data_IF_378317527338
#
_entry.id   IF_378317527338
#
_cell.length_a   1.000
_cell.length_b   1.000
_cell.length_c   1.000
_cell.angle_alpha   90.00
_cell.angle_beta   90.00
_cell.angle_gamma   90.00
#
_symmetry.space_group_name_H-M   'P 1'
#
loop_
_entity.id
_entity.type
_entity.pdbx_description
1 polymer ?
#
# COMPACT_ATOMS: atom_id res chain seq x y z
N UNK A 1 3.44 46.73 -1.10
CA UNK A 1 3.43 47.79 -0.64
C UNK A 1 4.56 48.34 0.66
N UNK A 2 5.00 48.96 0.37
CA UNK A 2 6.37 48.98 1.55
C UNK A 2 6.05 50.33 2.18
N UNK A 3 6.27 50.12 3.74
CA UNK A 3 6.12 51.75 4.37
C UNK A 3 7.24 51.55 4.87
N UNK A 4 7.97 53.00 4.52
CA UNK A 4 9.45 53.31 5.27
C UNK A 4 8.75 54.44 6.02
N UNK A 5 9.58 54.65 7.02
CA UNK A 5 9.70 55.29 7.85
C UNK A 5 10.51 56.74 8.03
N UNK A 6 9.81 57.71 7.61
CA UNK A 6 10.84 58.70 7.07
C UNK A 6 10.11 59.84 8.19
N UNK A 7 11.55 60.53 8.65
CA UNK A 7 11.26 62.05 9.78
C UNK A 7 11.09 63.05 8.87
N UNK A 8 9.65 63.85 9.05
CA UNK A 8 9.65 65.23 8.65
C UNK A 8 10.39 66.19 8.98
N UNK A 9 10.30 67.42 8.61
CA UNK A 9 11.78 69.07 8.70
C UNK A 9 11.44 68.96 10.28
N UNK A 10 10.62 68.63 10.79
CA UNK A 10 10.27 68.64 12.30
C UNK A 10 10.68 67.80 13.47
N UNK A 11 11.19 66.62 12.58
CA UNK A 11 11.86 65.30 12.95
C UNK A 11 10.99 64.16 13.64
N UNK A 12 9.96 64.89 13.09
CA UNK A 12 8.28 63.28 13.58
C UNK A 12 8.46 62.47 12.47
N UNK A 13 8.68 61.02 12.95
CA UNK A 13 8.42 60.08 12.22
C UNK A 13 7.28 60.46 11.30
N UNK A 14 6.81 59.83 10.14
CA UNK A 14 5.87 60.01 9.35
C UNK A 14 5.81 58.95 8.37
N UNK A 15 5.17 57.70 8.06
CA UNK A 15 4.90 56.83 7.07
C UNK A 15 4.77 57.66 6.01
N UNK A 16 5.29 57.82 4.99
CA UNK A 16 5.38 57.89 3.91
C UNK A 16 4.87 56.64 2.86
N UNK A 17 4.16 56.86 1.90
CA UNK A 17 4.13 55.94 0.60
C UNK A 17 5.14 56.06 -0.22
N UNK A 18 5.57 55.39 -0.32
CA UNK A 18 6.61 55.80 -1.45
C UNK A 18 6.36 54.55 -2.53
N UNK A 19 5.26 54.19 -2.78
CA UNK A 19 4.99 53.59 -3.92
C UNK A 19 5.13 54.20 -5.06
N UNK A 20 5.45 53.98 -6.38
CA UNK A 20 6.14 53.97 -7.95
C UNK A 20 4.72 54.13 -8.61
N UNK A 21 4.14 55.16 -8.44
CA UNK A 21 2.68 55.29 -9.33
C UNK A 21 3.25 54.06 -10.66
N UNK A 22 1.83 53.14 -10.19
CA UNK A 22 1.94 52.07 -11.64
C UNK A 22 1.91 52.42 -13.18
N UNK A 23 2.21 52.53 -14.18
CA UNK A 23 2.77 52.75 -15.59
C UNK A 23 1.82 53.13 -16.14
N UNK A 24 0.51 52.38 -15.61
CA UNK A 24 -0.91 51.96 -16.44
C UNK A 24 -2.27 53.16 -15.73
N UNK A 25 -1.90 54.32 -14.70
CA UNK A 25 -2.57 55.69 -14.67
C UNK A 25 -2.36 56.37 -15.07
N UNK A 26 -0.72 56.67 -16.17
CA UNK A 26 -0.14 57.42 -16.78
C UNK A 26 -1.55 58.14 -17.89
N UNK A 27 -2.48 58.78 -17.88
CA UNK A 27 -3.55 59.29 -19.20
C UNK A 27 -2.90 60.22 -19.78
N UNK A 28 -2.41 59.99 -21.17
CA UNK A 28 -2.01 60.78 -21.87
C UNK A 28 -3.10 61.46 -22.84
N UNK A 29 -3.29 62.69 -22.44
CA UNK A 29 -4.59 63.63 -23.29
C UNK A 29 -3.87 63.98 -24.81
N UNK A 30 -3.00 63.37 -25.45
CA UNK A 30 -2.02 63.78 -26.26
C UNK A 30 -1.33 62.34 -27.01
N UNK A 31 -0.12 62.82 -28.27
CA UNK A 31 0.50 61.57 -28.75
C UNK A 31 1.08 61.38 -27.49
N UNK A 32 1.77 59.97 -27.14
CA UNK A 32 2.62 59.31 -26.48
C UNK A 32 3.89 59.65 -26.88
N UNK A 33 4.78 60.44 -25.59
CA UNK A 33 5.94 60.50 -26.15
C UNK A 33 6.87 60.48 -24.73
N UNK A 34 8.73 60.55 -25.07
CA UNK A 34 9.00 60.80 -23.98
C UNK A 34 9.01 61.99 -23.49
N UNK A 35 8.57 63.55 -23.48
CA UNK A 35 8.76 64.34 -22.83
C UNK A 35 7.52 64.26 -21.80
N UNK A 36 6.47 63.19 -21.76
CA UNK A 36 5.36 63.45 -20.53
C UNK A 36 5.95 62.79 -19.18
N UNK A 37 6.84 61.78 -19.40
CA UNK A 37 7.46 61.30 -17.75
C UNK A 37 7.81 62.25 -17.52
N UNK A 38 7.65 62.01 -16.08
CA UNK A 38 8.16 62.77 -14.86
C UNK A 38 9.98 62.74 -15.28
N UNK A 39 10.61 63.60 -14.76
CA UNK A 39 11.90 64.02 -14.42
C UNK A 39 12.84 62.64 -13.37
N UNK A 40 13.23 61.99 -13.85
CA UNK A 40 14.02 61.08 -12.77
C UNK A 40 13.06 59.64 -12.68
N UNK A 41 11.39 59.79 -13.54
CA UNK A 41 11.25 58.24 -13.53
C UNK A 41 12.28 57.06 -14.57
N UNK A 42 12.98 55.81 -13.69
CA UNK A 42 13.63 55.40 -14.35
C UNK A 42 12.50 54.07 -14.81
N UNK A 43 12.57 53.95 -16.49
CA UNK A 43 12.03 52.61 -16.83
C UNK A 43 12.91 51.41 -17.05
N UNK A 44 12.31 50.51 -16.43
CA UNK A 44 13.30 49.57 -16.20
C UNK A 44 13.85 48.76 -17.66
N UNK A 45 14.24 48.83 -18.50
CA UNK A 45 14.68 48.12 -19.53
C UNK A 45 14.84 46.90 -19.25
N UNK A 46 13.86 45.84 -18.86
CA UNK A 46 14.43 44.31 -18.94
C UNK A 46 14.37 43.85 -20.09
N UNK A 47 15.63 43.60 -20.64
CA UNK A 47 15.73 42.51 -21.79
C UNK A 47 15.29 41.25 -21.21
N UNK A 48 14.30 40.80 -21.09
CA UNK A 48 14.04 39.22 -21.43
C UNK A 48 15.02 38.75 -22.38
N UNK A 49 15.68 38.21 -22.48
CA UNK A 49 16.82 37.21 -22.76
C UNK A 49 16.21 35.94 -23.40
N UNK A 50 15.73 36.10 -24.51
CA UNK A 50 15.31 34.75 -25.22
C UNK A 50 15.69 34.16 -26.02
N UNK A 51 17.43 34.64 -26.15
CA UNK A 51 18.35 34.01 -27.26
C UNK A 51 18.58 32.01 -26.55
N UNK A 52 17.82 32.57 -25.94
CA UNK A 52 17.80 30.46 -25.52
C UNK A 52 17.04 30.01 -26.39
N UNK A 53 15.45 30.80 -27.02
CA UNK A 53 14.40 30.13 -27.77
C UNK A 53 13.65 29.87 -26.55
N UNK A 54 12.33 29.58 -27.28
CA UNK A 54 11.32 29.12 -26.32
C UNK A 54 11.24 27.11 -26.80
N UNK A 55 10.94 26.70 -25.91
CA UNK A 55 11.00 25.23 -26.25
C UNK A 55 12.44 24.34 -27.03
N UNK A 56 12.97 23.67 -26.16
CA UNK A 56 13.60 22.59 -27.14
C UNK A 56 13.46 21.33 -25.69
N UNK A 57 12.87 20.33 -26.25
CA UNK A 57 12.44 18.71 -26.04
C UNK A 57 13.51 18.37 -24.74
N UNK A 58 14.75 18.51 -24.70
CA UNK A 58 15.77 18.04 -24.14
C UNK A 58 16.80 19.12 -23.57
N UNK A 59 17.05 18.72 -22.11
CA UNK A 59 17.83 19.88 -21.29
C UNK A 59 18.87 20.26 -21.72
N UNK A 60 19.13 21.59 -22.11
CA UNK A 60 20.76 22.08 -22.07
C UNK A 60 21.47 22.37 -21.14
N UNK A 61 22.80 21.83 -20.43
CA UNK A 61 22.87 22.05 -19.53
C UNK A 61 24.16 23.44 -20.03
N UNK A 62 24.22 24.20 -21.08
CA UNK A 62 25.00 25.03 -21.20
C UNK A 62 24.08 26.23 -21.68
N UNK A 63 22.50 26.36 -21.58
CA UNK A 63 22.23 27.63 -21.11
C UNK A 63 20.99 27.29 -20.27
N UNK A 64 21.40 27.40 -18.70
CA UNK A 64 20.11 26.85 -17.80
C UNK A 64 19.20 28.04 -18.00
N UNK A 65 19.47 29.10 -18.21
CA UNK A 65 18.18 30.13 -18.15
C UNK A 65 16.88 30.04 -19.18
N UNK A 66 17.03 29.03 -20.21
CA UNK A 66 15.94 28.66 -21.18
C UNK A 66 14.60 27.54 -20.42
N UNK A 67 15.45 27.18 -19.12
CA UNK A 67 14.27 25.99 -18.25
C UNK A 67 13.49 26.61 -17.15
N UNK A 68 12.39 27.18 -17.15
CA UNK A 68 11.74 27.35 -15.28
C UNK A 68 11.85 25.85 -15.14
N UNK A 69 12.40 26.11 -13.31
CA UNK A 69 12.62 25.32 -11.95
C UNK A 69 11.34 25.30 -12.12
N UNK A 70 10.80 24.28 -12.48
CA UNK A 70 9.45 23.47 -12.17
C UNK A 70 10.13 21.82 -11.26
N UNK A 71 10.10 22.64 -10.10
CA UNK A 71 10.17 21.68 -9.03
C UNK A 71 8.84 20.34 -8.94
N UNK A 72 8.65 19.16 -8.77
CA UNK A 72 7.34 17.89 -8.20
C UNK A 72 6.70 18.40 -9.52
N UNK A 73 7.19 18.79 -10.94
CA UNK A 73 6.35 18.38 -12.55
C UNK A 73 6.55 17.22 -12.91
N UNK A 74 5.44 16.06 -13.45
CA UNK A 74 5.87 15.03 -14.31
C UNK A 74 5.12 15.58 -15.07
N UNK A 75 5.96 15.97 -16.47
CA UNK A 75 5.80 16.86 -17.80
C UNK A 75 6.96 15.39 -18.74
N UNK A 76 6.55 13.83 -18.43
CA UNK A 76 6.78 13.03 -19.41
C UNK A 76 6.01 13.15 -21.07
N UNK A 77 5.52 13.52 -20.87
CA UNK A 77 4.42 13.85 -22.30
C UNK A 77 4.32 15.19 -23.03
N UNK A 78 5.00 16.33 -22.55
CA UNK A 78 5.12 17.56 -23.08
C UNK A 78 4.31 18.69 -22.52
N UNK A 79 3.34 18.15 -21.65
CA UNK A 79 2.34 19.30 -21.09
C UNK A 79 2.52 18.46 -19.33
N UNK A 80 2.64 19.93 -18.55
CA UNK A 80 2.58 19.71 -17.23
C UNK A 80 1.33 18.57 -16.69
N UNK A 81 1.71 17.76 -16.41
CA UNK A 81 0.23 17.09 -15.57
C UNK A 81 0.04 16.87 -14.00
N UNK A 82 -0.79 18.13 -13.65
CA UNK A 82 -1.33 17.74 -11.99
C UNK A 82 -1.46 16.67 -11.58
N UNK A 83 0.04 15.73 -11.38
CA UNK A 83 -0.18 14.40 -10.63
C UNK A 83 -0.65 14.20 -9.54
N UNK A 84 -2.08 13.40 -9.57
CA UNK A 84 -2.35 13.30 -7.35
C UNK A 84 -1.28 13.22 -7.03
N UNK A 85 -1.83 14.20 -5.77
CA UNK A 85 -0.90 14.38 -4.65
C UNK A 85 -0.96 12.61 -4.31
N UNK A 86 0.29 12.43 -3.78
CA UNK A 86 0.91 10.61 -3.80
C UNK A 86 -0.04 10.60 -2.18
N UNK A 87 -1.18 9.91 -2.22
CA UNK A 87 -2.53 9.80 -0.94
C UNK A 87 -1.41 8.18 -0.62
N UNK A 88 -0.93 8.07 0.35
CA UNK A 88 0.05 7.33 1.36
C UNK A 88 -0.86 5.79 0.54
N UNK A 89 -0.12 5.14 -0.17
CA UNK A 89 -0.59 3.79 -1.03
C UNK A 89 0.06 2.42 0.40
N UNK A 90 -1.77 2.21 1.36
CA UNK A 90 -0.89 1.24 2.41
C UNK A 90 -0.95 0.03 1.70
N UNK A 91 -0.03 -0.24 1.83
CA UNK A 91 0.23 -1.85 1.21
C UNK A 91 -1.32 -2.62 1.72
N UNK A 92 -1.71 -3.69 1.59
CA UNK A 92 -2.96 -4.83 2.39
C UNK A 92 -1.55 -5.14 3.54
N UNK A 93 -2.11 -5.16 4.47
CA UNK A 93 -1.75 -5.89 5.73
C UNK A 93 -1.95 -7.50 5.32
N UNK A 94 -1.08 -7.92 5.42
CA UNK A 94 -1.03 -9.43 5.23
C UNK A 94 -1.02 -10.11 6.62
N UNK A 95 -2.38 -10.97 7.12
CA UNK A 95 -2.31 -11.82 7.79
C UNK A 95 -2.26 -12.95 7.54
N UNK A 96 -1.29 -13.55 8.51
CA UNK A 96 -0.63 -15.00 8.62
C UNK A 96 -0.80 -15.13 9.75
N UNK A 97 -2.14 -16.11 10.10
CA UNK A 97 -2.42 -16.72 11.46
C UNK A 97 -1.64 -18.08 11.63
N UNK A 98 -1.14 -18.39 12.32
CA UNK A 98 -0.34 -18.91 12.41
C UNK A 98 -0.88 -20.47 13.18
N UNK A 99 -0.67 -21.35 13.18
CA UNK A 99 -1.20 -22.82 13.68
C UNK A 99 -0.41 -22.47 15.13
N UNK A 100 -0.99 -23.25 16.35
CA UNK A 100 -0.23 -23.77 17.31
C UNK A 100 0.18 -25.25 17.32
N UNK A 101 1.39 -25.85 17.34
CA UNK A 101 1.53 -27.35 17.27
C UNK A 101 1.11 -27.89 15.88
N UNK A 102 1.37 -27.29 14.91
CA UNK A 102 1.18 -27.61 13.77
C UNK A 102 1.53 -29.01 13.08
N UNK A 103 2.66 -29.66 13.70
CA UNK A 103 3.66 -30.62 13.37
C UNK A 103 3.39 -31.79 14.54
N UNK A 104 2.23 -31.48 15.31
CA UNK A 104 1.48 -32.75 16.53
C UNK A 104 2.56 -33.45 17.37
N UNK A 105 3.14 -32.44 18.00
CA UNK A 105 4.19 -33.11 18.86
C UNK A 105 3.41 -33.05 20.55
N UNK A 106 2.49 -31.97 20.56
CA UNK A 106 2.26 -31.62 21.86
C UNK A 106 0.65 -32.76 22.19
N UNK A 107 1.14 -33.72 22.80
CA UNK A 107 -0.24 -34.39 23.56
C UNK A 107 -0.51 -34.37 25.22
N UNK A 108 -1.57 -34.39 25.31
CA UNK A 108 -1.92 -34.61 26.72
C UNK A 108 -2.22 -36.29 27.55
N UNK A 109 -2.31 -36.91 26.31
CA UNK A 109 -2.46 -38.47 26.47
C UNK A 109 -2.57 -38.92 24.88
N UNK A 110 -2.27 -40.63 24.46
CA UNK A 110 -2.14 -41.10 23.50
C UNK A 110 -3.23 -40.49 22.81
N UNK A 111 -4.34 -40.31 23.06
CA UNK A 111 -5.65 -40.28 21.98
C UNK A 111 -6.15 -38.21 22.42
N UNK A 112 -5.35 -37.58 22.62
CA UNK A 112 -5.51 -36.12 22.34
C UNK A 112 -4.47 -35.18 22.25
N UNK A 113 -4.77 -34.25 21.24
CA UNK A 113 -3.75 -33.78 21.23
C UNK A 113 -4.05 -32.46 21.97
N UNK A 114 -3.24 -31.74 22.29
CA UNK A 114 -2.97 -30.55 23.54
C UNK A 114 -3.46 -29.17 22.88
N UNK A 115 -3.44 -28.82 21.80
CA UNK A 115 -3.62 -27.65 20.93
C UNK A 115 -4.89 -27.90 19.74
N UNK A 116 -5.09 -29.11 19.81
CA UNK A 116 -6.50 -29.47 18.64
C UNK A 116 -7.82 -30.13 19.14
N UNK A 117 -8.70 -29.48 18.36
CA UNK A 117 -10.05 -29.70 19.18
C UNK A 117 -10.35 -31.22 18.00
N UNK A 118 -10.73 -32.02 18.86
CA UNK A 118 -11.18 -33.36 18.18
C UNK A 118 -12.80 -33.34 17.71
N UNK A 119 -13.21 -33.42 16.71
CA UNK A 119 -14.73 -33.25 16.66
C UNK A 119 -15.59 -34.90 16.90
N UNK A 120 -15.40 -35.88 16.36
CA UNK A 120 -15.40 -36.84 16.29
C UNK A 120 -14.71 -38.13 16.12
N UNK A 121 -15.18 -39.56 16.28
CA UNK A 121 -14.00 -40.76 15.70
C UNK A 121 -13.24 -40.64 16.79
N UNK A 122 -12.41 -41.95 16.15
CA UNK A 122 -11.07 -41.82 17.22
C UNK A 122 -9.87 -41.04 16.54
N UNK A 123 -9.08 -40.78 17.11
CA UNK A 123 -7.41 -39.97 16.82
C UNK A 123 -6.82 -40.96 18.27
N UNK A 124 -5.34 -40.97 17.64
CA UNK A 124 -4.67 -42.24 18.25
C UNK A 124 -2.76 -41.29 17.79
N UNK A 125 -2.15 -40.91 18.53
CA UNK A 125 -0.91 -40.60 18.66
C UNK A 125 -0.33 -41.91 17.76
N UNK A 126 0.70 -41.56 16.41
CA UNK A 126 1.63 -42.40 15.58
C UNK A 126 2.91 -42.48 16.06
N UNK A 127 3.54 -43.17 16.17
CA UNK A 127 5.20 -42.75 16.31
C UNK A 127 5.73 -43.75 14.94
N UNK A 128 5.47 -44.56 14.47
CA UNK A 128 5.61 -45.03 13.40
C UNK A 128 5.66 -44.79 12.09
N UNK A 129 4.64 -44.03 11.55
CA UNK A 129 4.25 -43.89 10.81
C UNK A 129 4.21 -41.93 10.72
N UNK A 130 5.36 -41.13 10.52
CA UNK A 130 5.21 -39.49 10.93
C UNK A 130 6.07 -39.12 9.89
N UNK A 131 5.40 -37.97 9.25
CA UNK A 131 6.61 -36.99 8.22
C UNK A 131 7.97 -36.37 8.75
N UNK A 132 7.58 -35.83 9.86
CA UNK A 132 8.52 -35.07 10.46
C UNK A 132 8.23 -34.94 12.04
N UNK A 133 8.91 -34.47 13.04
CA UNK A 133 9.33 -34.79 14.05
C UNK A 133 9.32 -36.25 14.94
N UNK A 134 8.70 -36.52 15.81
CA UNK A 134 8.36 -38.02 16.81
C UNK A 134 6.91 -38.41 16.51
N UNK A 135 6.25 -37.25 16.28
CA UNK A 135 4.80 -38.17 16.22
C UNK A 135 3.85 -37.67 14.83
N UNK A 136 2.77 -38.70 14.64
CA UNK A 136 2.01 -37.74 14.01
C UNK A 136 0.17 -38.20 14.06
N UNK A 137 -0.80 -37.42 13.94
CA UNK A 137 -1.92 -37.45 14.23
C UNK A 137 -2.74 -38.44 13.62
N UNK A 138 -3.10 -39.93 13.83
CA UNK A 138 -3.35 -40.82 12.98
C UNK A 138 -5.07 -40.93 13.54
N UNK A 139 -5.95 -40.29 12.54
CA UNK A 139 -7.48 -40.50 12.64
C UNK A 139 -8.33 -41.79 11.92
N UNK A 140 -9.22 -42.10 12.67
CA UNK A 140 -9.85 -43.06 12.32
C UNK A 140 -10.90 -42.61 10.94
N UNK A 141 -11.75 -43.30 10.65
CA UNK A 141 -13.02 -43.30 9.40
C UNK A 141 -13.92 -42.08 10.09
N UNK A 142 -13.69 -40.98 9.37
CA UNK A 142 -14.91 -39.87 9.86
C UNK A 142 -14.62 -39.67 11.07
N UNK A 143 -13.42 -39.08 11.06
CA UNK A 143 -12.69 -38.41 12.47
C UNK A 143 -11.98 -37.13 11.58
N UNK A 144 -12.27 -36.04 12.87
CA UNK A 144 -12.12 -34.64 11.97
C UNK A 144 -11.21 -33.88 13.03
N UNK A 145 -9.99 -33.40 13.15
CA UNK A 145 -9.51 -32.20 13.88
C UNK A 145 -9.16 -31.20 13.08
N UNK A 146 -9.28 -29.41 13.85
CA UNK A 146 -9.39 -28.48 13.81
C UNK A 146 -8.46 -27.59 14.26
N UNK A 147 -8.19 -26.72 14.38
CA UNK A 147 -8.00 -25.36 15.15
C UNK A 147 -8.69 -24.33 14.81
N UNK A 148 -9.66 -23.23 15.38
CA UNK A 148 -9.64 -21.74 15.32
C UNK A 148 -9.09 -20.97 15.29
N UNK A 149 -8.81 -20.66 14.14
CA UNK A 149 -7.47 -18.99 14.19
C UNK A 149 -8.32 -18.28 14.80
N UNK A 150 -8.03 -17.54 15.74
CA UNK A 150 -7.98 -16.34 16.57
C UNK A 150 -7.42 -15.12 15.20
N UNK A 151 -8.18 -14.13 14.50
CA UNK A 151 -7.47 -13.66 13.54
C UNK A 151 -8.80 -12.72 12.94
N UNK A 152 -8.56 -11.04 13.22
CA UNK A 152 -9.54 -10.52 12.87
C UNK A 152 -9.02 -9.81 11.55
N UNK A 153 -10.79 -9.44 10.98
CA UNK A 153 -10.54 -9.03 9.50
C UNK A 153 -10.25 -9.79 8.52
N UNK A 154 -10.67 -10.97 8.52
CA UNK A 154 -10.51 -12.49 7.69
C UNK A 154 -11.69 -12.34 6.22
N UNK A 155 -12.74 -11.91 6.67
CA UNK A 155 -13.84 -11.79 5.82
C UNK A 155 -12.92 -11.01 4.27
N UNK A 156 -13.65 -11.87 3.02
CA UNK A 156 -13.18 -11.54 1.67
C UNK A 156 -11.74 -11.97 1.77
N UNK A 157 -11.50 -12.66 2.20
CA UNK A 157 -9.55 -12.90 2.08
C UNK A 157 -9.47 -13.83 1.39
N UNK A 158 -8.19 -14.22 1.03
CA UNK A 158 -8.04 -14.98 0.37
C UNK A 158 -7.17 -16.01 1.13
N UNK A 159 -7.00 -17.21 1.73
CA UNK A 159 -6.03 -18.35 2.20
C UNK A 159 -5.94 -19.43 2.06
N UNK A 160 -4.98 -19.64 2.01
CA UNK A 160 -4.06 -21.39 1.70
C UNK A 160 -3.66 -21.95 2.59
N UNK A 161 -4.08 -23.62 2.75
CA UNK A 161 -3.49 -24.45 3.48
C UNK A 161 -3.08 -25.40 3.34
N UNK A 162 -1.93 -26.00 3.85
CA UNK A 162 -1.46 -26.72 3.14
C UNK A 162 -0.45 -27.40 4.61
N UNK A 163 -0.62 -29.15 3.74
CA UNK A 163 -0.35 -30.18 5.09
C UNK A 163 0.07 -31.94 4.52
N UNK A 164 0.80 -31.75 4.84
CA UNK A 164 1.34 -33.37 4.82
C UNK A 164 0.19 -34.49 5.43
N UNK A 165 -0.35 -35.07 4.03
CA UNK A 165 -1.21 -36.78 4.91
C UNK A 165 -0.76 -37.83 4.53
N UNK A 166 -0.47 -38.62 5.42
CA UNK A 166 -0.27 -40.07 4.55
C UNK A 166 -1.37 -41.07 4.89
N UNK A 167 -1.60 -41.55 4.12
CA UNK A 167 -2.82 -42.87 3.47
C UNK A 167 -3.04 -43.85 2.42
N UNK A 168 -3.01 -44.85 3.04
CA UNK A 168 -3.43 -46.20 2.37
C UNK A 168 -4.54 -46.38 1.46
N UNK A 169 -5.71 -45.36 1.36
CA UNK A 169 -6.68 -46.02 0.81
C UNK A 169 -6.77 -44.56 -0.05
N UNK A 170 -7.57 -44.59 -1.26
CA UNK A 170 -8.14 -43.48 -2.00
C UNK A 170 -9.64 -42.88 -1.16
N UNK A 171 -9.55 -41.99 -1.01
CA UNK A 171 -10.47 -41.03 -1.05
C UNK A 171 -11.11 -40.98 0.95
N UNK A 172 -10.34 -41.83 1.05
CA UNK A 172 -10.08 -41.34 3.10
C UNK A 172 -9.92 -40.49 3.66
N UNK A 173 -8.56 -39.71 3.05
CA UNK A 173 -7.83 -37.80 3.92
C UNK A 173 -8.40 -37.28 2.90
N UNK A 174 -8.29 -36.10 3.35
CA UNK A 174 -8.23 -34.73 2.15
C UNK A 174 -8.22 -33.85 3.78
N UNK A 175 -8.13 -32.39 3.66
CA UNK A 175 -7.98 -30.94 4.44
C UNK A 175 -8.88 -29.86 3.80
N UNK A 176 -9.28 -29.24 4.75
CA UNK A 176 -10.36 -28.31 4.32
C UNK A 176 -10.40 -26.83 5.01
N UNK A 177 -10.99 -25.89 4.47
CA UNK A 177 -11.04 -24.80 5.13
C UNK A 177 -12.32 -24.34 5.40
N UNK A 178 -12.80 -23.93 6.39
CA UNK A 178 -14.05 -23.99 7.20
C UNK A 178 -14.29 -22.36 7.48
N UNK A 179 -15.15 -21.59 6.83
CA UNK A 179 -15.20 -19.79 7.20
C UNK A 179 -16.56 -19.49 7.98
N UNK A 180 -17.41 -21.01 8.73
CA UNK A 180 -18.90 -20.79 8.92
C UNK A 180 -19.89 -20.04 8.64
N UNK A 181 -19.91 -20.11 7.46
CA UNK A 181 -20.78 -19.63 6.41
C UNK A 181 -21.41 -20.59 5.46
N UNK A 182 -20.60 -20.84 4.88
CA UNK A 182 -20.41 -21.08 3.74
C UNK A 182 -19.90 -22.46 4.53
N UNK A 183 -20.01 -23.82 3.05
CA UNK A 183 -20.13 -25.11 2.76
C UNK A 183 -18.60 -25.00 3.60
N UNK A 184 -17.49 -25.89 3.83
CA UNK A 184 -16.41 -26.39 4.16
C UNK A 184 -15.71 -26.61 2.70
N UNK A 185 -14.79 -25.76 2.14
CA UNK A 185 -14.24 -26.12 0.57
C UNK A 185 -13.08 -27.09 1.40
N UNK A 186 -12.79 -28.16 0.82
CA UNK A 186 -11.91 -29.41 0.79
C UNK A 186 -10.82 -29.24 -0.59
N UNK A 187 -9.95 -29.75 0.20
CA UNK A 187 -8.54 -29.90 -1.09
C UNK A 187 -8.92 -31.23 -1.59
N UNK A 188 -8.48 -31.78 -2.90
CA UNK A 188 -8.54 -33.56 -2.96
C UNK A 188 -8.06 -34.13 -1.84
N UNK A 189 -8.62 -35.51 -2.34
CA UNK A 189 -8.53 -36.72 -1.10
C UNK A 189 -6.75 -36.58 -1.68
N UNK A 190 -6.36 -37.97 -0.88
CA UNK A 190 -5.04 -38.47 -0.69
C UNK A 190 -5.59 -39.57 -1.74
N UNK A 191 -4.43 -40.10 -2.50
CA UNK A 191 -4.39 -41.11 -3.37
C UNK A 191 -4.67 -42.37 -2.61
N UNK A 192 -3.82 -42.49 -1.92
CA UNK A 192 -4.27 -43.50 -0.80
C UNK A 192 -3.02 -45.03 -1.38
N UNK A 193 -1.93 -44.77 -1.55
CA UNK A 193 -0.41 -45.11 -1.90
C UNK A 193 -0.19 -45.67 -1.31
N UNK A 194 -0.36 -45.58 0.03
CA UNK A 194 0.44 -45.58 1.55
C UNK A 194 1.70 -44.93 1.50
N UNK A 195 1.87 -43.79 0.84
CA UNK A 195 2.86 -42.64 1.23
C UNK A 195 2.58 -41.22 1.52
N UNK A 196 2.97 -40.45 2.10
CA UNK A 196 2.86 -39.06 2.46
C UNK A 196 2.71 -38.16 0.90
N UNK A 197 2.13 -37.12 1.17
CA UNK A 197 1.43 -36.16 0.21
C UNK A 197 1.23 -35.04 0.45
N UNK A 198 1.51 -33.87 -0.17
CA UNK A 198 1.00 -32.34 0.23
C UNK A 198 0.06 -32.21 0.05
N UNK A 199 -1.16 -32.04 0.92
CA UNK A 199 -3.06 -31.51 0.54
C UNK A 199 -2.69 -29.73 -0.07
N UNK A 200 -3.14 -29.35 0.13
CA UNK A 200 -3.23 -27.46 -0.31
C UNK A 200 -4.95 -27.75 -1.05
N UNK A 201 -5.24 -26.44 -0.15
CA UNK A 201 -6.59 -25.78 -0.32
C UNK A 201 -6.27 -24.40 -0.49
N UNK A 202 -7.41 -23.82 -1.23
CA UNK A 202 -7.45 -22.63 -1.27
C UNK A 202 -8.52 -21.91 -1.21
N UNK A 203 -8.51 -20.67 -0.62
CA UNK A 203 -10.34 -20.34 -0.81
C UNK A 203 -10.52 -18.83 -0.67
N UNK A 204 -11.35 -18.19 -1.01
CA UNK A 204 -11.42 -16.95 -0.51
C UNK A 204 -12.59 -17.06 0.34
N UNK A 205 -12.75 -16.83 1.43
CA UNK A 205 -13.72 -16.69 2.75
C UNK A 205 -14.68 -15.59 2.09
N UNK A 206 -15.94 -15.80 2.38
CA UNK A 206 -17.03 -15.21 2.75
C UNK A 206 -17.21 -13.86 3.22
N UNK A 207 -17.69 -12.76 2.64
CA UNK A 207 -17.63 -11.24 2.71
C UNK A 207 -18.31 -11.52 4.42
N UNK A 208 -19.44 -12.60 5.14
CA UNK A 208 -19.95 -12.42 6.26
C UNK A 208 -19.15 -13.41 6.96
N UNK A 209 -18.16 -14.24 6.33
CA UNK A 209 -16.98 -15.38 7.28
C UNK A 209 -17.04 -14.99 8.90
N UNK A 210 -17.49 -15.92 9.59
CA UNK A 210 -17.52 -15.95 11.57
C UNK A 210 -15.89 -16.51 11.79
N UNK A 211 -15.60 -17.23 10.69
CA UNK A 211 -14.65 -18.10 11.21
C UNK A 211 -13.42 -18.22 10.51
N UNK A 212 -12.19 -18.68 10.81
CA UNK A 212 -11.16 -19.37 9.89
C UNK A 212 -10.62 -20.69 10.45
N UNK A 213 -10.65 -21.74 10.13
CA UNK A 213 -10.77 -23.39 10.53
C UNK A 213 -10.46 -23.47 9.31
#
# INVERSE_FOLDING_TARGET
MGLMLVRDKTGKPLYRRLDDEPLSEQRASGTPGYGWFPPGKDLPIILDDFSGGISREIYDSTNPTKYFKAKNMDCRFGTPIAGMKAVTATKPTSVNPTLTDGDFELWDDSNTLTNWTKESGTLTQESSIKNQGNYSAKLSVNTKIYQDLATTQIQGRRFTSTRYVWCASGSAARIGIDDGVDSTVWSRYHVGDSSWDELKVTTTLSPTATRLR
#
